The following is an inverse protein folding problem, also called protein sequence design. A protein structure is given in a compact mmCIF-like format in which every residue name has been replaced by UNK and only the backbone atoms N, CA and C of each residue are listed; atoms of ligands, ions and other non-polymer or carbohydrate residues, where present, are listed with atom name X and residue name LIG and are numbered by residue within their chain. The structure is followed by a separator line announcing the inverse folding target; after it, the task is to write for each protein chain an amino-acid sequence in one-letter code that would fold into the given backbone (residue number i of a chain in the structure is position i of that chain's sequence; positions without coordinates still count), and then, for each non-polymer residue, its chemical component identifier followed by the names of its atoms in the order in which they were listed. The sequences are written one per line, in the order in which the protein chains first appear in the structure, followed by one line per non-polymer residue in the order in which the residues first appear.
data_IF_320174863352
#
_entry.id   IF_320174863352
#
_cell.length_a   1.000
_cell.length_b   1.000
_cell.length_c   1.000
_cell.angle_alpha   90.00
_cell.angle_beta   90.00
_cell.angle_gamma   90.00
#
_symmetry.space_group_name_H-M   'P 1'
#
loop_
_entity.id
_entity.type
_entity.pdbx_description
1 polymer ?
#
# COMPACT_ATOMS: atom_id res chain seq x y z
N UNK A 1 3.47 -1.41 -9.88
CA UNK A 1 2.36 -0.35 -10.62
C UNK A 1 0.90 -0.72 -10.30
N UNK A 2 0.25 -1.63 -11.21
CA UNK A 2 -1.05 -1.62 -11.18
C UNK A 2 -1.93 -2.14 -10.48
N UNK A 3 -1.09 -3.12 -9.67
CA UNK A 3 -1.92 -3.76 -8.57
C UNK A 3 -1.60 -3.21 -7.76
N UNK A 4 -0.95 -1.80 -6.96
CA UNK A 4 -1.55 -1.03 -6.04
C UNK A 4 -1.90 -0.28 -6.11
N UNK A 5 -2.55 0.37 -7.11
CA UNK A 5 -3.57 1.04 -7.85
C UNK A 5 -4.87 0.45 -7.38
N UNK A 6 -4.72 -0.66 -8.10
CA UNK A 6 -6.73 -1.65 -7.26
C UNK A 6 -6.75 -1.97 -6.27
N UNK A 7 -5.24 -2.04 -5.49
CA UNK A 7 -5.75 -2.52 -4.38
C UNK A 7 -6.10 -0.88 -3.31
N UNK A 8 -5.78 0.44 -3.89
CA UNK A 8 -6.25 1.86 -3.44
C UNK A 8 -7.48 1.70 -3.60
N UNK A 9 -8.04 1.13 -5.08
CA UNK A 9 -9.32 1.80 -5.28
C UNK A 9 -10.60 0.31 -4.44
N UNK A 10 -9.79 -0.15 -4.33
CA UNK A 10 -10.88 -1.50 -3.98
C UNK A 10 -10.81 -1.37 -2.08
N UNK A 11 -9.79 -0.25 -1.76
CA UNK A 11 -9.94 -0.39 -0.32
C UNK A 11 -9.33 -1.64 0.52
N UNK A 12 -8.63 -2.73 0.17
CA UNK A 12 -7.87 -3.69 0.50
C UNK A 12 -7.10 -4.39 -0.64
N UNK A 13 -5.95 -4.85 0.20
CA UNK A 13 -4.20 -5.50 -0.70
C UNK A 13 -4.37 -6.88 0.38
N UNK A 14 -3.75 -6.59 1.56
CA UNK A 14 -3.53 -7.96 1.89
C UNK A 14 -4.86 -8.13 3.19
N UNK A 15 -4.61 -6.87 4.12
CA UNK A 15 -6.40 -6.64 4.63
C UNK A 15 -6.77 -5.34 4.65
N UNK A 16 -7.89 -4.72 4.73
CA UNK A 16 -8.53 -3.59 4.80
C UNK A 16 -8.24 -2.24 5.22
N UNK A 17 -7.63 -1.28 3.76
CA UNK A 17 -6.33 -0.25 4.40
C UNK A 17 -6.91 0.53 4.70
N UNK A 18 -6.66 1.37 6.02
CA UNK A 18 -6.68 2.68 6.77
C UNK A 18 -6.85 3.77 5.52
N UNK A 19 -7.71 5.07 5.40
CA UNK A 19 -7.50 6.05 4.44
C UNK A 19 -6.15 6.58 4.42
N UNK A 20 -5.18 6.62 5.17
CA UNK A 20 -3.42 6.70 5.05
C UNK A 20 -2.96 5.85 3.88
N UNK A 21 -2.72 4.37 4.01
CA UNK A 21 -2.53 3.38 3.61
C UNK A 21 -3.29 3.46 2.31
N UNK A 22 -4.29 3.55 2.04
CA UNK A 22 -5.12 4.17 0.56
C UNK A 22 -3.82 4.76 -0.29
N UNK A 23 -3.92 6.15 0.51
CA UNK A 23 -3.55 7.09 -0.57
C UNK A 23 -1.71 6.75 -0.61
N UNK A 24 -0.82 6.29 0.56
CA UNK A 24 0.28 5.50 -0.10
C UNK A 24 0.09 4.44 -1.13
N UNK A 25 -0.63 3.44 -1.03
CA UNK A 25 -0.40 2.64 -2.02
C UNK A 25 -1.15 2.97 -3.77
N UNK A 26 -2.23 4.54 -3.59
CA UNK A 26 -2.41 5.27 -4.93
C UNK A 26 -0.87 5.81 -5.65
N UNK A 27 -0.41 6.63 -4.71
CA UNK A 27 1.19 7.10 -4.81
C UNK A 27 2.24 5.89 -5.74
N UNK A 28 2.04 4.93 -4.55
CA UNK A 28 3.17 4.14 -5.16
C UNK A 28 2.73 3.49 -6.36
N UNK A 29 1.75 3.33 -6.80
CA UNK A 29 0.98 2.64 -7.91
C UNK A 29 1.34 3.52 -9.00
N UNK A 30 1.04 4.85 -8.77
CA UNK A 30 1.07 5.97 -10.05
C UNK A 30 2.90 5.90 -10.45
N UNK A 31 3.66 5.78 -8.97
CA UNK A 31 5.15 6.08 -9.40
C UNK A 31 5.43 5.11 -10.20
N UNK A 32 4.96 3.92 -10.45
CA UNK A 32 5.24 2.23 -10.98
C UNK A 32 4.46 2.36 -12.15
N UNK A 33 3.58 3.25 -12.71
CA UNK A 33 3.15 3.20 -13.99
C UNK A 33 3.94 4.39 -15.23
N UNK A 34 4.49 4.96 -14.45
CA UNK A 34 5.86 5.57 -15.39
C UNK A 34 7.24 5.26 -15.10
N UNK A 35 7.28 4.33 -15.94
CA UNK A 35 8.92 3.62 -15.38
C UNK A 35 10.09 4.37 -15.15
N UNK A 36 10.94 5.07 -14.48
CA UNK A 36 11.95 5.35 -14.48
C UNK A 36 12.47 4.52 -13.31
N UNK A 37 13.97 3.71 -13.12
CA UNK A 37 14.11 2.84 -12.22
C UNK A 37 14.35 3.43 -11.02
N UNK A 38 14.11 4.67 -11.22
CA UNK A 38 14.71 5.37 -10.00
C UNK A 38 13.50 5.63 -8.86
N UNK A 39 12.10 5.62 -9.85
CA UNK A 39 10.47 5.86 -9.45
C UNK A 39 10.22 4.55 -8.87
N UNK A 40 10.24 3.39 -9.58
CA UNK A 40 10.08 2.01 -9.38
C UNK A 40 10.55 1.43 -8.10
N UNK A 41 11.91 2.16 -7.95
CA UNK A 41 12.27 1.57 -6.41
C UNK A 41 11.74 2.38 -5.71
N UNK A 42 11.43 3.36 -5.30
CA UNK A 42 10.42 3.91 -4.02
C UNK A 42 9.00 3.67 -4.29
N UNK A 43 8.34 3.26 -5.36
CA UNK A 43 7.09 2.82 -5.30
C UNK A 43 7.09 1.43 -4.98
N UNK A 44 8.03 0.08 -5.13
CA UNK A 44 8.21 -1.06 -4.29
C UNK A 44 8.24 -0.37 -2.88
N UNK A 45 8.79 0.29 -2.53
CA UNK A 45 9.36 0.58 -1.32
C UNK A 45 8.01 1.06 -0.12
N UNK A 46 7.34 2.12 -1.16
CA UNK A 46 6.07 2.38 -0.38
C UNK A 46 4.68 1.53 -0.14
N UNK A 47 4.70 0.41 -1.29
CA UNK A 47 3.94 -1.06 -1.20
C UNK A 47 4.36 -1.78 -0.32
N UNK A 48 5.50 -2.09 0.14
CA UNK A 48 5.72 -2.47 1.13
C UNK A 48 6.03 -2.12 2.39
N UNK A 49 6.08 -1.05 2.55
CA UNK A 49 5.35 -0.01 3.70
C UNK A 49 4.01 0.00 4.51
N UNK A 50 2.85 0.31 2.97
CA UNK A 50 2.00 -0.48 3.22
C UNK A 50 1.45 -1.42 3.46
N UNK A 51 2.41 -2.41 3.38
CA UNK A 51 2.00 -4.06 3.73
C UNK A 51 2.40 -3.90 5.05
N UNK A 52 3.87 -3.65 5.68
CA UNK A 52 3.92 -3.81 7.11
C UNK A 52 2.96 -2.89 7.10
N UNK A 53 2.03 -2.47 7.23
CA UNK A 53 1.52 -1.75 8.49
C UNK A 53 0.32 -1.86 8.56
N UNK A 54 -0.52 -2.43 7.37
CA UNK A 54 -1.69 -3.09 7.15
C UNK A 54 -1.62 -4.66 8.41
N UNK A 55 -0.61 -5.06 8.32
CA UNK A 55 0.34 -6.36 9.36
C UNK A 55 -0.09 -6.01 10.85
N UNK A 56 0.64 -4.76 10.90
CA UNK A 56 0.66 -4.09 12.91
C UNK A 56 -0.52 -3.76 12.83
N UNK A 57 -1.79 -3.30 12.23
CA UNK A 57 -2.72 -2.62 12.25
C UNK A 57 -3.32 -4.00 12.65
N UNK A 58 -3.44 -5.11 12.18
CA UNK A 58 -4.46 -6.31 11.95
C UNK A 58 -4.08 -6.90 13.52
N UNK A 59 -2.91 -6.67 13.68
CA UNK A 59 -2.39 -6.91 15.38
C UNK A 59 -2.55 -6.20 16.70
N UNK A 60 -2.85 -5.63 16.06
CA UNK A 60 -3.35 -3.99 17.18
C UNK A 60 -4.89 -4.26 17.23
N UNK A 61 -6.07 -4.61 16.26
CA UNK A 61 -7.12 -4.18 16.44
C UNK A 61 -7.71 -5.74 16.92
N UNK A 62 -6.58 -6.85 16.68
CA UNK A 62 -7.08 -8.00 17.17
C UNK A 62 -6.66 -8.43 18.88
N UNK A 63 -6.13 -7.38 19.22
CA UNK A 63 -5.26 -7.35 20.88
C UNK A 63 -6.50 -6.23 21.70
N UNK A 64 -7.01 -5.79 20.87
CA UNK A 64 -7.97 -4.92 21.78
C UNK A 64 -9.22 -5.83 21.62
N UNK A 65 -9.67 -6.27 21.34
CA UNK A 65 -11.02 -7.27 21.58
C UNK A 65 -10.18 -8.35 22.60
#
# INVERSE_FOLDING_TARGET
GMIAISASLIGYFRDYTTKLERIILFISGLLMVVPESFTDLIGIFLMAAAIILQKRHIKKVYKRE
#
